data_IF_302009699343
#
_entry.id   IF_302009699343
#
_cell.length_a   1.000
_cell.length_b   1.000
_cell.length_c   1.000
_cell.angle_alpha   90.00
_cell.angle_beta   90.00
_cell.angle_gamma   90.00
#
_symmetry.space_group_name_H-M   'P 1'
#
loop_
_entity.id
_entity.type
_entity.pdbx_description
1 polymer ?
#
# COMPACT_ATOMS: atom_id res chain seq x y z
N UNK A 1 -5.22 9.48 -22.70
CA UNK A 1 -5.92 9.13 -21.67
C UNK A 1 -6.83 10.31 -20.88
N UNK A 2 -7.80 10.13 -20.51
CA UNK A 2 -8.71 11.15 -19.76
C UNK A 2 -8.09 11.13 -18.24
N UNK A 3 -7.68 12.00 -17.69
CA UNK A 3 -7.12 12.02 -16.40
C UNK A 3 -8.14 11.99 -15.71
N UNK A 4 -8.55 10.76 -14.84
CA UNK A 4 -9.66 10.62 -14.22
C UNK A 4 -9.38 12.11 -12.74
N UNK A 5 -10.42 12.31 -12.32
CA UNK A 5 -10.78 13.72 -11.60
C UNK A 5 -10.42 13.06 -10.31
N UNK A 6 -9.55 13.55 -9.55
CA UNK A 6 -9.03 13.39 -8.32
C UNK A 6 -10.45 12.89 -7.18
N UNK A 7 -11.56 14.19 -7.67
CA UNK A 7 -12.91 13.84 -6.95
C UNK A 7 -13.56 12.53 -6.96
N UNK A 8 -13.57 11.71 -8.37
CA UNK A 8 -13.97 10.33 -8.62
C UNK A 8 -12.86 9.44 -7.82
N UNK A 9 -11.41 9.62 -7.48
CA UNK A 9 -10.41 8.84 -6.65
C UNK A 9 -10.66 8.49 -5.18
N UNK A 10 -11.01 10.17 -5.44
CA UNK A 10 -11.39 10.25 -3.67
C UNK A 10 -13.16 9.47 -3.22
N UNK A 11 -13.77 9.65 -4.08
CA UNK A 11 -15.50 9.01 -4.44
C UNK A 11 -15.35 7.96 -4.25
N UNK A 12 -14.71 6.75 -5.03
CA UNK A 12 -14.67 5.21 -4.97
C UNK A 12 -13.59 5.06 -3.53
N UNK A 13 -12.66 5.59 -3.35
CA UNK A 13 -11.99 5.28 -1.58
C UNK A 13 -12.31 5.58 -0.59
N UNK A 14 -13.54 6.76 -0.33
CA UNK A 14 -14.45 6.53 0.69
C UNK A 14 -15.65 5.86 0.46
N UNK A 15 -16.25 5.29 -0.61
CA UNK A 15 -16.56 4.10 -0.62
C UNK A 15 -16.09 2.84 0.06
N UNK A 16 -14.83 2.62 -0.49
CA UNK A 16 -14.59 1.49 -0.26
C UNK A 16 -14.00 1.43 1.09
N UNK A 17 -13.62 2.61 1.96
CA UNK A 17 -13.86 2.50 3.39
C UNK A 17 -15.00 2.47 4.03
N UNK A 18 -15.99 2.82 2.98
CA UNK A 18 -17.24 3.05 4.17
C UNK A 18 -17.40 1.11 3.86
N UNK A 19 -17.75 0.43 2.83
CA UNK A 19 -17.66 -0.83 2.71
C UNK A 19 -16.81 -1.65 3.69
N UNK A 20 -15.77 -1.04 4.23
CA UNK A 20 -14.34 -2.10 4.61
C UNK A 20 -15.26 -2.01 6.10
N UNK A 21 -15.91 -0.77 6.84
CA UNK A 21 -15.99 -0.53 8.01
C UNK A 21 -17.32 -1.61 8.17
N UNK A 22 -18.30 -1.59 6.91
CA UNK A 22 -19.39 -2.62 7.56
C UNK A 22 -19.53 -3.77 8.05
N UNK A 23 -19.76 -3.75 9.58
CA UNK A 23 -19.72 -5.04 10.48
C UNK A 23 -20.87 -6.20 9.35
N UNK A 24 -19.79 -7.65 10.32
CA UNK A 24 -20.30 -8.79 10.08
C UNK A 24 -21.76 -8.98 9.84
N UNK A 25 -22.58 -8.21 10.27
CA UNK A 25 -23.58 -8.35 10.58
C UNK A 25 -24.97 -7.57 9.68
N UNK A 26 -24.59 -6.88 8.79
CA UNK A 26 -24.95 -6.46 7.56
C UNK A 26 -24.77 -7.39 6.28
N UNK A 27 -23.60 -8.03 6.76
CA UNK A 27 -23.74 -9.02 5.56
C UNK A 27 -24.49 -10.37 5.58
N UNK A 28 -25.12 -10.98 4.25
CA UNK A 28 -25.90 -11.69 4.31
C UNK A 28 -24.97 -12.94 5.33
N UNK A 29 -25.84 -14.22 5.57
CA UNK A 29 -24.95 -15.40 6.64
C UNK A 29 -23.99 -15.76 5.80
N UNK A 30 -24.49 -16.25 4.60
CA UNK A 30 -23.86 -16.79 3.65
C UNK A 30 -22.54 -16.50 3.02
N UNK A 31 -22.21 -14.92 3.27
CA UNK A 31 -21.09 -14.51 2.40
C UNK A 31 -20.64 -13.25 3.69
N UNK A 32 -20.11 -13.57 4.87
CA UNK A 32 -19.94 -12.88 5.74
C UNK A 32 -18.72 -11.69 5.56
N UNK A 33 -18.10 -12.21 4.67
CA UNK A 33 -17.31 -10.93 4.21
C UNK A 33 -17.47 -10.14 2.96
N UNK A 34 -18.48 -10.51 2.13
CA UNK A 34 -18.51 -9.51 0.78
C UNK A 34 -18.50 -8.10 0.74
N UNK A 35 -19.05 -7.44 1.74
CA UNK A 35 -18.67 -5.84 1.62
C UNK A 35 -16.72 -5.46 1.71
N UNK A 36 -16.05 -6.39 2.51
CA UNK A 36 -14.81 -6.38 2.11
C UNK A 36 -14.04 -6.83 1.23
N UNK A 37 -14.71 -7.73 0.47
CA UNK A 37 -14.28 -7.96 -0.86
C UNK A 37 -14.72 -7.34 -2.18
N UNK A 38 -16.04 -6.41 -1.78
CA UNK A 38 -16.12 -5.59 -2.34
C UNK A 38 -15.39 -3.62 -2.09
N UNK A 39 -14.46 -3.71 -1.47
CA UNK A 39 -14.00 -2.77 -0.60
C UNK A 39 -12.42 -2.91 -1.29
N UNK A 40 -12.32 -4.30 -1.44
CA UNK A 40 -11.02 -4.39 -2.13
C UNK A 40 -11.12 -4.37 -3.39
N UNK A 41 -12.22 -4.46 -4.10
CA UNK A 41 -12.53 -4.44 -5.70
C UNK A 41 -12.24 -2.68 -6.02
N UNK A 42 -13.25 -1.77 -5.49
CA UNK A 42 -12.67 -0.53 -5.20
C UNK A 42 -11.48 0.21 -5.25
N UNK A 43 -10.76 -0.77 -4.11
CA UNK A 43 -9.24 -0.09 -4.05
C UNK A 43 -8.19 -0.76 -4.90
N UNK A 44 -8.60 -1.60 -5.47
CA UNK A 44 -7.79 -2.29 -6.48
C UNK A 44 -7.93 -0.80 -7.47
N UNK A 45 -9.50 -0.45 -7.73
CA UNK A 45 -9.24 0.60 -8.97
C UNK A 45 -9.25 1.44 -8.94
N UNK A 46 -8.93 2.03 -7.91
CA UNK A 46 -8.55 3.33 -7.70
C UNK A 46 -6.87 3.14 -7.31
N UNK A 47 -6.22 2.28 -7.48
CA UNK A 47 -4.62 2.11 -7.02
C UNK A 47 -4.25 2.10 -8.91
N UNK A 48 -5.03 0.86 -9.75
CA UNK A 48 -5.11 1.19 -11.20
C UNK A 48 -5.29 2.57 -11.97
N UNK A 49 -6.51 3.60 -11.10
CA UNK A 49 -6.42 5.01 -11.40
C UNK A 49 -5.27 5.56 -11.14
N UNK A 50 -4.71 5.77 -10.01
CA UNK A 50 -3.29 6.22 -9.93
C UNK A 50 -2.05 5.91 -10.47
N UNK A 51 -2.45 4.63 -11.20
CA UNK A 51 -1.17 4.01 -11.64
C UNK A 51 -0.06 3.41 -10.80
N UNK A 52 0.75 2.76 -11.68
CA UNK A 52 2.03 1.60 -11.22
C UNK A 52 2.70 3.02 -10.30
N UNK A 53 2.87 2.18 -8.95
CA UNK A 53 4.54 2.53 -8.16
C UNK A 53 5.91 2.59 -9.01
N UNK A 54 6.54 3.11 -9.31
CA UNK A 54 8.03 3.66 -9.79
C UNK A 54 8.77 2.49 -8.78
N UNK A 55 8.30 0.71 -8.94
CA UNK A 55 9.05 0.15 -7.68
C UNK A 55 8.81 -1.38 -9.10
N UNK A 56 8.24 -1.14 -9.63
CA UNK A 56 7.99 -2.70 -10.62
C UNK A 56 8.84 -2.89 -11.27
N UNK A 57 10.04 -1.96 -11.40
CA UNK A 57 11.40 -2.55 -11.94
C UNK A 57 12.55 -2.86 -11.02
N UNK A 58 12.10 -3.00 -9.78
CA UNK A 58 13.31 -3.79 -8.78
C UNK A 58 13.31 -5.14 -8.56
N UNK A 59 12.48 -6.31 -9.51
CA UNK A 59 12.57 -7.75 -9.50
C UNK A 59 13.76 -8.09 -10.21
N UNK A 60 14.95 -7.65 -9.25
CA UNK A 60 16.36 -8.22 -9.79
C UNK A 60 16.03 -9.85 -9.56
N UNK A 61 15.89 -11.05 -10.50
CA UNK A 61 15.98 -12.08 -9.64
C UNK A 61 16.70 -12.99 -8.65
N UNK A 62 16.62 -13.38 -7.79
CA UNK A 62 16.88 -14.21 -6.74
C UNK A 62 17.86 -14.98 -7.47
N UNK A 63 19.33 -14.97 -8.09
CA UNK A 63 20.30 -16.04 -8.52
C UNK A 63 20.75 -16.36 -7.25
N UNK A 64 20.49 -17.74 -6.49
CA UNK A 64 21.53 -18.53 -5.53
C UNK A 64 22.94 -18.22 -6.01
N UNK A 65 23.96 -17.96 -5.35
CA UNK A 65 25.44 -18.88 -4.82
C UNK A 65 25.85 -18.28 -3.28
N UNK A 66 26.78 -19.14 -2.98
CA UNK A 66 27.19 -19.05 -1.43
C UNK A 66 28.20 -18.51 -1.27
N UNK A 67 28.76 -18.65 0.23
CA UNK A 67 29.29 -17.44 0.99
C UNK A 67 30.52 -16.83 0.65
N UNK A 68 30.62 -15.61 1.05
CA UNK A 68 31.99 -15.02 0.97
C UNK A 68 31.86 -13.54 1.60
N UNK A 69 33.05 -13.09 2.45
CA UNK A 69 33.57 -12.18 2.95
C UNK A 69 33.73 -10.90 2.17
N UNK A 70 33.12 -9.62 3.02
CA UNK A 70 33.78 -8.26 2.76
C UNK A 70 32.67 -7.04 3.68
N UNK A 71 33.40 -6.63 4.09
CA UNK A 71 33.06 -5.36 4.83
C UNK A 71 33.01 -4.43 4.01
N UNK A 72 31.74 -3.35 3.75
CA UNK A 72 31.87 -2.47 3.52
C UNK A 72 30.51 -1.46 4.34
N UNK A 73 31.02 -0.67 5.39
CA UNK A 73 31.11 0.78 5.59
C UNK A 73 29.72 1.13 5.31
N UNK A 74 29.16 1.36 6.72
CA UNK A 74 28.59 2.78 7.20
C UNK A 74 28.82 3.99 6.42
N UNK A 75 27.94 4.56 5.76
CA UNK A 75 28.48 5.92 5.47
C UNK A 75 26.97 6.57 4.80
N UNK A 76 26.00 7.10 5.13
CA UNK A 76 26.05 8.85 5.19
C UNK A 76 24.34 9.38 5.47
N UNK A 77 24.59 10.36 6.04
CA UNK A 77 23.06 10.96 6.39
C UNK A 77 21.98 11.53 5.72
N UNK A 78 21.69 10.46 5.38
CA UNK A 78 20.17 11.35 4.78
C UNK A 78 19.25 12.72 5.26
N UNK A 79 20.11 13.72 4.71
CA UNK A 79 19.50 15.01 5.39
C UNK A 79 17.57 14.81 5.34
N UNK A 80 17.16 15.25 6.24
CA UNK A 80 15.98 15.79 6.28
C UNK A 80 15.10 16.49 4.80
N UNK A 81 14.71 15.71 4.01
CA UNK A 81 14.31 15.83 3.10
C UNK A 81 12.37 15.51 3.07
N UNK A 82 12.00 17.15 3.36
CA UNK A 82 10.62 17.31 3.37
C UNK A 82 10.23 16.49 1.74
N UNK A 83 9.14 16.01 1.91
CA UNK A 83 8.99 15.38 0.80
C UNK A 83 7.94 15.88 -0.23
N UNK A 84 7.81 17.37 -0.31
CA UNK A 84 7.05 18.63 -1.05
C UNK A 84 7.06 18.31 -2.27
N UNK A 85 6.61 17.17 -2.83
CA UNK A 85 6.97 16.83 -4.64
C UNK A 85 5.39 16.14 -4.77
N UNK A 86 5.00 16.03 -5.78
CA UNK A 86 4.00 15.65 -6.86
C UNK A 86 3.89 13.93 -6.99
N UNK A 87 5.23 13.50 -6.70
CA UNK A 87 5.85 12.17 -6.59
C UNK A 87 4.98 11.67 -5.32
N UNK A 88 5.40 12.62 -4.36
CA UNK A 88 5.45 12.16 -3.22
C UNK A 88 4.22 11.71 -2.44
N UNK A 89 3.36 12.94 -2.95
CA UNK A 89 1.84 12.80 -2.43
C UNK A 89 1.14 11.63 -3.39
N UNK A 90 1.80 11.33 -4.53
CA UNK A 90 1.46 9.78 -5.32
C UNK A 90 1.57 8.79 -4.60
N UNK A 91 2.63 8.92 -3.95
CA UNK A 91 3.13 7.52 -3.46
C UNK A 91 2.69 7.29 -1.68
N UNK A 92 2.48 8.60 -1.17
CA UNK A 92 1.47 8.41 0.02
C UNK A 92 0.22 7.79 -0.17
N UNK A 93 -0.55 8.46 -1.39
CA UNK A 93 -2.03 7.87 -1.66
C UNK A 93 -1.63 6.56 -2.20
N UNK A 94 -0.70 6.28 -2.96
CA UNK A 94 -1.11 4.27 -2.90
C UNK A 94 -0.07 3.83 -1.34
N UNK A 95 0.49 4.16 -0.86
CA UNK A 95 0.30 3.75 0.39
C UNK A 95 -1.09 3.23 0.83
N UNK A 96 -1.71 4.46 1.15
CA UNK A 96 -2.44 4.39 2.15
C UNK A 96 -3.64 3.36 1.46
N UNK A 97 -3.71 2.93 0.02
CA UNK A 97 -4.52 1.86 -0.58
C UNK A 97 -3.90 0.86 -0.76
N UNK A 98 -2.50 0.48 -0.42
CA UNK A 98 -2.10 -0.74 -0.04
C UNK A 98 -2.13 -1.22 1.68
N UNK A 99 -2.27 0.02 2.56
CA UNK A 99 -2.44 -0.29 3.88
C UNK A 99 -4.05 -0.70 4.03
N UNK A 100 -5.27 -0.51 3.26
CA UNK A 100 -6.62 -0.35 2.94
C UNK A 100 -6.48 -1.77 2.54
N UNK A 101 -5.89 -2.56 1.80
CA UNK A 101 -6.00 -3.84 1.01
C UNK A 101 -5.10 -5.02 1.66
N UNK A 102 -4.00 -4.30 2.79
CA UNK A 102 -3.81 -5.55 3.81
C UNK A 102 -4.56 -5.50 5.31
N UNK A 103 -5.09 -4.34 5.25
CA UNK A 103 -6.25 -4.62 7.05
C UNK A 103 -7.43 -5.18 6.07
N UNK A 104 -7.92 -5.43 4.98
CA UNK A 104 -8.86 -5.96 4.41
C UNK A 104 -8.79 -7.32 4.14
N UNK A 105 -7.32 -7.95 3.79
CA UNK A 105 -7.24 -9.28 3.92
C UNK A 105 -7.18 -9.81 5.12
N UNK A 106 -5.93 -9.11 6.06
CA UNK A 106 -5.73 -9.72 7.43
C UNK A 106 -7.82 -9.90 8.32
N UNK A 107 -8.31 -8.93 8.06
CA UNK A 107 -9.57 -9.32 8.13
C UNK A 107 -10.59 -10.40 7.81
N UNK A 108 -10.28 -10.89 6.97
CA UNK A 108 -10.88 -12.51 5.68
C UNK A 108 -10.02 -13.59 6.06
N UNK A 109 -8.90 -13.19 6.80
CA UNK A 109 -7.88 -14.21 7.59
C UNK A 109 -6.54 -14.69 6.23
N UNK A 110 -6.67 -13.95 5.49
CA UNK A 110 -5.53 -13.88 4.04
C UNK A 110 -4.23 -13.79 4.71
N UNK A 111 -3.98 -13.77 5.99
CA UNK A 111 -2.62 -12.83 6.60
C UNK A 111 -1.53 -12.66 5.64
N UNK A 112 -0.61 -13.99 4.76
CA UNK A 112 0.24 -13.53 4.09
C UNK A 112 -0.19 -12.58 3.04
N UNK A 113 -1.25 -12.58 2.29
CA UNK A 113 -1.52 -11.35 0.93
C UNK A 113 -1.55 -10.22 2.01
N UNK A 114 -2.14 -9.81 3.31
CA UNK A 114 -2.15 -8.91 4.09
C UNK A 114 -0.82 -8.23 4.21
N UNK A 115 0.43 -9.56 4.94
CA UNK A 115 1.42 -9.12 4.99
C UNK A 115 2.05 -8.40 3.61
N UNK A 116 2.24 -8.36 2.50
CA UNK A 116 2.86 -8.31 1.26
C UNK A 116 2.43 -6.99 0.97
N UNK A 117 1.02 -6.55 1.10
CA UNK A 117 0.40 -5.38 0.87
C UNK A 117 0.96 -4.11 1.90
N UNK A 118 1.10 -4.51 3.34
CA UNK A 118 1.66 -3.88 4.43
C UNK A 118 2.80 -3.48 4.03
N UNK A 119 3.62 -4.73 3.52
CA UNK A 119 5.26 -4.38 3.31
C UNK A 119 5.63 -3.38 2.44
N UNK A 120 4.80 -3.56 1.19
CA UNK A 120 4.43 -2.92 0.07
C UNK A 120 4.29 -1.35 0.64
N UNK A 121 3.17 -1.07 1.37
CA UNK A 121 3.25 0.27 2.05
C UNK A 121 3.99 0.93 2.76
N UNK A 122 4.77 -0.12 3.35
CA UNK A 122 6.22 0.45 4.40
C UNK A 122 7.51 0.86 3.40
N UNK A 123 7.23 0.28 2.25
CA UNK A 123 8.52 0.57 1.01
C UNK A 123 7.80 2.24 0.99
N UNK A 124 6.76 2.06 0.04
CA UNK A 124 6.30 3.27 -0.40
C UNK A 124 6.17 4.60 0.65
N UNK A 125 6.31 4.24 1.97
CA UNK A 125 6.49 5.47 2.51
C UNK A 125 7.83 5.64 3.61
N UNK A 126 8.63 4.28 3.31
CA UNK A 126 10.24 4.91 3.47
C UNK A 126 11.22 5.52 2.55
N UNK A 127 10.45 5.36 1.49
CA UNK A 127 11.15 5.74 -0.11
C UNK A 127 11.18 7.68 0.08
N UNK A 128 10.20 7.73 0.35
CA UNK A 128 9.52 9.23 0.37
C UNK A 128 9.87 9.98 1.95
N UNK A 129 10.87 9.08 2.78
CA UNK A 129 11.21 9.70 3.61
C UNK A 129 9.90 10.67 4.78
N UNK A 130 8.93 9.69 4.76
CA UNK A 130 8.06 9.78 6.22
C UNK A 130 8.55 9.08 7.50
N UNK A 131 9.29 9.64 8.11
CA UNK A 131 10.10 9.44 9.53
C UNK A 131 8.44 8.99 10.12
N UNK A 132 8.46 7.83 10.58
CA UNK A 132 7.77 7.53 11.27
C UNK A 132 8.48 7.11 12.38
N UNK A 133 7.93 8.39 13.31
CA UNK A 133 8.55 8.68 14.09
C UNK A 133 8.50 7.11 15.60
N UNK A 134 9.97 6.84 16.11
CA UNK A 134 9.73 5.36 16.81
C UNK A 134 9.38 6.16 17.81
N UNK A 135 9.05 5.19 18.76
CA UNK A 135 8.98 5.72 20.50
C UNK A 135 10.25 5.78 20.99
N UNK A 136 9.92 6.53 21.65
CA UNK A 136 11.39 6.45 22.61
C UNK A 136 11.47 5.56 23.85
#
# INVERSE_FOLDING_TARGET
MANVPWAEVCEKFQAALALSRVELHKNPEKEPYKSKYSARALLEEVKALLGPAPEDEDERPEAEDGPGAGDHALGLPAEVVEPEGPVAQRAVRLAVIEFHLGVNHIDTEELSAGEEHLVKCLRLLRRDGVSLCRPE
#
